data_IF_724739473418
#
_entry.id   IF_724739473418
#
_cell.length_a   1.000
_cell.length_b   1.000
_cell.length_c   1.000
_cell.angle_alpha   90.00
_cell.angle_beta   90.00
_cell.angle_gamma   90.00
#
_symmetry.space_group_name_H-M   'P 1'
#
loop_
_entity.id
_entity.type
_entity.pdbx_description
1 polymer ?
#
# COMPACT_ATOMS: atom_id res chain seq x y z
N UNK A 1 -32.51 20.96 -8.27
CA UNK A 1 -31.79 20.28 -8.26
C UNK A 1 -30.57 20.18 -7.48
N UNK A 2 -29.79 19.27 -6.57
CA UNK A 2 -28.84 19.11 -6.00
C UNK A 2 -27.47 19.59 -5.97
N UNK A 3 -27.22 20.64 -5.01
CA UNK A 3 -25.93 21.51 -5.82
C UNK A 3 -24.87 20.53 -5.76
N UNK A 4 -23.59 20.47 -6.39
CA UNK A 4 -22.22 19.47 -6.21
C UNK A 4 -21.67 20.18 -4.84
N UNK A 5 -21.18 18.83 -4.05
CA UNK A 5 -20.18 18.84 -2.57
C UNK A 5 -18.92 19.24 -3.50
N UNK A 6 -18.15 20.07 -3.04
CA UNK A 6 -17.09 20.64 -3.07
C UNK A 6 -15.99 20.26 -1.85
N UNK A 7 -14.67 19.82 -2.02
CA UNK A 7 -13.71 19.46 -0.71
C UNK A 7 -12.83 21.12 -0.87
N UNK A 8 -12.53 21.48 -0.18
CA UNK A 8 -11.10 22.37 -0.53
C UNK A 8 -9.78 21.73 0.41
N UNK A 9 -9.05 21.46 0.10
CA UNK A 9 -7.58 21.38 0.68
C UNK A 9 -6.73 22.55 0.56
N UNK A 10 -5.52 22.15 1.12
CA UNK A 10 -4.70 22.43 0.58
C UNK A 10 -3.96 22.62 -0.73
N UNK A 11 -3.28 23.16 -1.57
CA UNK A 11 -2.79 23.12 -2.44
C UNK A 11 -1.44 22.72 -2.48
N UNK A 12 -1.67 21.54 -3.12
CA UNK A 12 -0.19 20.42 -2.74
C UNK A 12 0.78 20.11 -3.82
N UNK A 13 1.78 20.68 -3.94
CA UNK A 13 2.70 20.67 -5.11
C UNK A 13 3.64 19.48 -5.28
N UNK A 14 3.90 18.75 -6.41
CA UNK A 14 4.46 17.39 -7.12
C UNK A 14 3.56 16.82 -7.88
N UNK A 15 4.04 15.63 -7.71
CA UNK A 15 3.55 14.01 -8.60
C UNK A 15 3.21 13.47 -7.75
N UNK A 16 1.92 12.53 -8.55
CA UNK A 16 1.53 11.51 -7.41
C UNK A 16 2.23 10.13 -8.09
N UNK A 17 2.05 9.24 -7.52
CA UNK A 17 3.40 8.06 -7.12
C UNK A 17 2.99 7.26 -8.31
N UNK A 18 1.86 7.09 -9.36
CA UNK A 18 1.50 6.19 -10.12
C UNK A 18 2.19 6.77 -11.30
N UNK A 19 2.67 8.45 -11.70
CA UNK A 19 3.33 8.53 -12.47
C UNK A 19 4.55 7.97 -12.70
N UNK A 20 5.27 7.96 -11.00
CA UNK A 20 6.30 7.38 -11.06
C UNK A 20 6.41 5.92 -11.33
N UNK A 21 5.48 4.87 -11.47
CA UNK A 21 5.67 3.71 -11.43
C UNK A 21 5.03 3.23 -12.34
N UNK A 22 4.13 3.91 -13.10
CA UNK A 22 3.83 3.71 -15.34
C UNK A 22 5.24 3.14 -15.96
N UNK A 23 6.26 4.07 -15.42
CA UNK A 23 7.50 3.72 -16.19
C UNK A 23 7.97 2.22 -16.17
N UNK A 24 7.64 1.25 -15.29
CA UNK A 24 7.73 -0.34 -15.33
C UNK A 24 9.21 -0.09 -14.29
N UNK A 25 10.09 0.38 -14.26
CA UNK A 25 11.33 0.53 -13.21
C UNK A 25 11.47 0.54 -12.19
N UNK A 26 12.68 -0.30 -11.60
CA UNK A 26 12.88 -0.57 -9.88
C UNK A 26 13.41 0.92 -9.59
N UNK A 27 12.85 1.29 -8.85
CA UNK A 27 13.14 2.66 -7.67
C UNK A 27 14.00 2.19 -6.62
N UNK A 28 15.31 2.92 -6.58
CA UNK A 28 16.26 3.10 -5.76
C UNK A 28 15.61 2.19 -4.57
N UNK A 29 16.22 1.32 -3.56
CA UNK A 29 15.58 0.51 -2.01
C UNK A 29 15.45 1.75 -1.22
N UNK A 30 16.12 2.78 -0.99
CA UNK A 30 16.28 3.81 0.07
C UNK A 30 15.06 4.57 -0.12
N UNK A 31 15.17 5.39 -1.60
CA UNK A 31 13.80 5.40 -1.95
C UNK A 31 12.41 4.74 -1.58
N UNK A 32 12.64 3.94 -2.05
CA UNK A 32 11.17 3.31 -2.05
C UNK A 32 10.46 2.78 -0.36
N UNK A 33 11.88 2.61 0.28
CA UNK A 33 11.35 2.85 1.69
C UNK A 33 11.46 4.30 2.96
N UNK A 34 11.85 5.03 1.89
CA UNK A 34 11.28 6.31 2.53
C UNK A 34 9.75 6.88 2.21
N UNK A 35 9.59 7.03 0.97
CA UNK A 35 8.17 6.83 0.47
C UNK A 35 7.01 5.88 1.10
N UNK A 36 7.36 4.66 1.28
CA UNK A 36 6.37 4.34 2.19
C UNK A 36 6.40 3.53 3.56
N UNK A 37 8.02 4.15 4.30
CA UNK A 37 7.39 4.86 5.51
C UNK A 37 6.92 6.17 5.90
N UNK A 38 6.46 7.04 5.34
CA UNK A 38 6.00 8.09 5.56
C UNK A 38 4.29 7.48 5.19
N UNK A 39 4.26 7.11 4.29
CA UNK A 39 3.04 6.11 3.62
C UNK A 39 2.18 5.51 5.20
N UNK A 40 3.19 4.92 5.41
CA UNK A 40 2.92 4.31 6.70
C UNK A 40 2.22 5.10 8.22
N UNK A 41 3.44 6.06 8.20
CA UNK A 41 3.19 7.53 9.58
C UNK A 41 1.73 8.14 8.94
N UNK A 42 1.39 8.46 7.80
CA UNK A 42 -0.25 8.79 7.05
C UNK A 42 -1.06 7.83 7.51
N UNK A 43 -0.88 6.88 7.64
CA UNK A 43 -1.86 5.53 7.88
C UNK A 43 -1.87 5.65 9.81
N UNK A 44 -0.79 5.74 10.35
CA UNK A 44 -0.46 6.00 11.95
C UNK A 44 -1.14 7.02 12.21
N UNK A 45 -1.54 8.24 11.76
CA UNK A 45 -2.22 9.10 12.01
C UNK A 45 -3.58 8.67 11.88
N UNK A 46 -4.31 8.03 10.81
CA UNK A 46 -5.91 7.89 10.57
C UNK A 46 -5.94 6.77 11.27
N UNK A 47 -4.98 5.61 11.75
CA UNK A 47 -5.31 4.49 12.84
C UNK A 47 -5.40 5.05 14.43
N UNK A 48 -4.82 6.24 14.36
CA UNK A 48 -4.78 6.81 15.68
C UNK A 48 -6.07 7.59 15.72
N UNK A 49 -6.92 8.09 15.05
CA UNK A 49 -8.04 8.26 15.06
C UNK A 49 -9.32 7.70 14.99
N UNK A 50 -8.83 6.70 14.70
CA UNK A 50 -9.90 5.07 14.44
C UNK A 50 -10.28 5.33 12.99
N UNK A 51 -9.72 5.07 12.09
CA UNK A 51 -10.10 5.05 10.69
C UNK A 51 -8.80 4.35 10.02
N UNK A 52 -9.32 3.86 9.00
CA UNK A 52 -8.67 3.38 8.07
C UNK A 52 -9.02 4.25 6.39
N UNK A 53 -7.87 3.94 5.78
CA UNK A 53 -7.95 4.72 4.36
C UNK A 53 -8.41 4.14 3.33
N UNK A 54 -8.77 2.80 3.14
CA UNK A 54 -9.57 2.05 2.52
C UNK A 54 -9.26 2.19 0.63
N UNK A 55 -8.41 2.82 0.60
CA UNK A 55 -8.11 2.87 -1.26
C UNK A 55 -6.65 3.02 -1.40
N UNK A 56 -5.89 2.51 -0.52
CA UNK A 56 -4.18 3.13 -0.65
C UNK A 56 -3.86 2.41 -1.70
N UNK A 57 -3.15 3.37 -2.84
CA UNK A 57 -2.85 3.12 -4.16
C UNK A 57 -1.80 4.40 -5.03
N UNK A 58 -0.80 4.30 -5.72
CA UNK A 58 0.14 4.96 -6.03
C UNK A 58 -0.60 6.59 -6.19
N UNK A 59 -1.98 6.49 -7.19
CA UNK A 59 -2.54 7.93 -7.49
C UNK A 59 -2.95 8.81 -6.29
N UNK A 60 -2.80 8.08 -5.01
CA UNK A 60 -3.44 8.42 -3.89
C UNK A 60 -2.25 9.24 -2.94
N UNK A 61 -0.99 8.77 -3.67
CA UNK A 61 0.44 9.44 -2.64
C UNK A 61 1.25 10.08 -3.56
N UNK A 62 0.89 11.53 -3.10
CA UNK A 62 1.79 12.78 -3.66
C UNK A 62 3.21 12.75 -2.82
N UNK A 63 3.54 12.78 -3.99
CA UNK A 63 5.34 13.10 -3.75
C UNK A 63 6.01 15.17 -4.46
N UNK A 64 5.78 15.76 -3.01
CA UNK A 64 6.43 16.91 -3.38
C UNK A 64 7.66 16.76 -4.06
N UNK A 65 8.56 18.20 -4.50
CA UNK A 65 10.12 18.20 -4.81
C UNK A 65 10.93 17.80 -3.81
N UNK A 66 10.59 18.09 -2.88
CA UNK A 66 11.60 17.65 -1.21
C UNK A 66 11.49 16.79 -1.04
N UNK A 67 10.65 15.46 -1.57
CA UNK A 67 10.19 13.92 -0.90
C UNK A 67 9.96 14.04 -0.39
N UNK A 68 8.47 14.84 0.11
CA UNK A 68 7.84 14.84 1.32
C UNK A 68 6.62 14.03 0.62
N UNK A 69 6.22 12.88 1.43
CA UNK A 69 5.01 11.92 0.82
C UNK A 69 3.56 12.34 1.46
N UNK A 70 2.67 12.89 0.84
CA UNK A 70 1.27 13.24 1.51
C UNK A 70 0.68 12.22 1.12
N UNK A 71 -0.51 11.69 1.42
CA UNK A 71 -1.74 9.99 1.27
C UNK A 71 -2.83 11.26 1.36
N UNK A 72 -3.44 11.11 0.24
CA UNK A 72 -4.67 11.88 -0.42
C UNK A 72 -5.85 11.10 -0.62
N UNK A 73 -7.07 11.63 -0.57
CA UNK A 73 -8.26 10.75 -0.83
C UNK A 73 -8.95 10.26 0.25
N UNK A 74 -9.26 10.54 1.14
CA UNK A 74 -10.21 10.04 2.03
C UNK A 74 -11.59 9.71 1.50
N UNK A 75 -11.87 9.58 0.40
CA UNK A 75 -13.15 9.40 -0.17
C UNK A 75 -14.25 8.15 0.21
N UNK A 76 -12.89 7.24 0.73
CA UNK A 76 -13.20 5.52 0.93
C UNK A 76 -12.43 5.97 2.76
N UNK A 77 -12.42 6.34 3.45
CA UNK A 77 -11.87 6.45 4.78
C UNK A 77 -13.25 5.90 5.40
N UNK A 78 -12.73 4.92 6.37
CA UNK A 78 -13.84 4.10 7.30
C UNK A 78 -13.50 3.80 8.54
N UNK A 79 -14.68 4.11 9.67
CA UNK A 79 -14.26 3.20 11.03
C UNK A 79 -13.52 2.05 10.56
N UNK A 80 -12.77 1.20 11.47
CA UNK A 80 -12.61 0.35 11.00
C UNK A 80 -13.47 -0.69 12.21
N UNK A 81 -14.11 -0.18 13.07
CA UNK A 81 -15.78 -0.74 13.76
C UNK A 81 -16.45 -0.83 13.18
N UNK A 82 -17.10 0.15 11.77
CA UNK A 82 -18.15 0.25 11.42
C UNK A 82 -18.56 -0.68 10.19
N UNK A 83 -17.09 -1.84 9.79
CA UNK A 83 -17.00 -2.29 8.52
C UNK A 83 -17.95 -3.21 8.43
N UNK A 84 -19.08 -3.47 9.02
CA UNK A 84 -20.19 -4.09 9.14
C UNK A 84 -21.39 -4.11 7.85
N UNK A 85 -21.34 -2.49 7.28
CA UNK A 85 -22.13 -2.58 5.97
C UNK A 85 -21.80 -2.20 5.46
N UNK A 86 -20.88 -2.61 4.40
CA UNK A 86 -20.36 -2.41 2.97
C UNK A 86 -20.99 -2.53 2.02
N UNK A 87 -22.32 -2.13 1.75
CA UNK A 87 -22.72 -2.35 0.36
C UNK A 87 -22.18 -1.28 -0.46
N UNK A 88 -22.06 -1.70 -1.73
CA UNK A 88 -22.32 -1.08 -2.65
C UNK A 88 -21.27 0.26 -3.71
N UNK A 89 -19.72 0.07 -3.22
CA UNK A 89 -19.31 0.78 -4.29
C UNK A 89 -18.53 0.28 -5.75
N UNK A 90 -18.80 0.52 -6.99
CA UNK A 90 -18.03 -0.24 -7.81
C UNK A 90 -16.72 -0.11 -7.72
N UNK A 91 -15.88 -1.50 -7.65
CA UNK A 91 -14.56 -0.73 -7.72
C UNK A 91 -13.84 -1.18 -9.42
N UNK A 92 -12.78 0.29 -9.17
CA UNK A 92 -12.55 -0.08 -10.82
C UNK A 92 -11.25 -0.61 -11.06
N UNK A 93 -10.85 -1.58 -11.55
CA UNK A 93 -10.11 -2.76 -12.28
C UNK A 93 -8.80 -2.02 -11.82
N UNK A 94 -8.55 -1.05 -12.03
CA UNK A 94 -7.23 0.26 -11.33
C UNK A 94 -6.39 -0.40 -9.77
N UNK A 95 -8.14 0.36 -9.42
CA UNK A 95 -7.97 0.11 -7.98
C UNK A 95 -8.07 -1.66 -7.31
N UNK A 96 -8.72 -2.57 -7.91
CA UNK A 96 -8.61 -3.60 -7.41
C UNK A 96 -7.18 -4.26 -7.03
N UNK A 97 -6.15 -3.83 -8.16
CA UNK A 97 -4.88 -4.22 -8.13
C UNK A 97 -4.05 -3.86 -6.49
N UNK A 98 -4.39 -3.39 -5.82
CA UNK A 98 -3.61 -2.82 -4.64
C UNK A 98 -5.16 -3.41 -3.71
N UNK A 99 -5.86 -3.84 -3.71
CA UNK A 99 -7.07 -4.22 -2.88
C UNK A 99 -6.72 -5.31 -1.75
N UNK A 100 -6.68 -5.96 -0.38
CA UNK A 100 -6.33 -6.65 -0.03
C UNK A 100 -7.49 -7.75 0.18
N UNK A 101 -7.30 -9.48 -0.06
CA UNK A 101 -7.95 -10.13 -0.51
C UNK A 101 -9.41 -10.32 0.47
N UNK A 102 -9.33 -10.12 1.45
CA UNK A 102 -10.20 -9.92 2.87
C UNK A 102 -11.69 -8.81 2.28
N UNK A 103 -11.46 -7.60 1.25
CA UNK A 103 -12.39 -6.74 0.83
C UNK A 103 -13.14 -7.93 -0.27
N UNK A 104 -12.84 -9.18 -0.81
CA UNK A 104 -14.07 -9.91 -1.54
C UNK A 104 -14.08 -11.25 -1.23
N UNK A 105 -13.39 -11.71 0.20
CA UNK A 105 -12.83 -13.16 0.58
C UNK A 105 -12.57 -13.18 2.10
N UNK A 106 -13.34 -14.48 2.40
CA UNK A 106 -12.89 -15.08 3.81
C UNK A 106 -13.62 -14.25 4.80
N UNK A 107 -13.20 -14.55 6.39
CA UNK A 107 -14.51 -14.52 7.23
C UNK A 107 -13.98 -12.81 8.31
N UNK A 108 -12.37 -11.94 7.75
CA UNK A 108 -11.77 -11.14 8.09
C UNK A 108 -12.65 -9.91 7.52
N UNK A 109 -13.00 -8.79 8.64
CA UNK A 109 -13.69 -7.60 7.84
C UNK A 109 -12.24 -7.02 7.14
N UNK A 110 -12.55 -6.21 6.44
CA UNK A 110 -11.26 -5.36 6.16
C UNK A 110 -11.05 -3.75 7.55
N UNK A 111 -9.94 -4.33 7.38
CA UNK A 111 -9.28 -3.24 8.77
C UNK A 111 -7.97 -2.60 8.00
N UNK A 112 -7.35 -2.06 9.44
CA UNK A 112 -6.02 -1.02 9.35
C UNK A 112 -4.84 -1.93 8.34
N UNK A 113 -4.41 -3.63 8.85
CA UNK A 113 -3.84 -4.28 7.93
C UNK A 113 -4.59 -4.30 6.52
N UNK A 114 -5.71 -4.24 5.90
CA UNK A 114 -5.98 -3.91 4.66
C UNK A 114 -5.30 -2.78 4.02
N UNK A 115 -5.08 -1.49 4.44
CA UNK A 115 -4.28 -0.62 4.31
C UNK A 115 -3.06 -0.74 4.00
N UNK A 116 -2.49 -1.84 4.79
CA UNK A 116 -0.95 -2.22 5.05
C UNK A 116 -0.65 -3.53 3.67
N UNK A 117 -1.86 -4.33 3.29
CA UNK A 117 -1.39 -5.00 2.29
C UNK A 117 -0.79 -4.25 0.61
N UNK A 118 -2.13 -3.05 0.72
CA UNK A 118 -1.94 -2.42 -0.06
C UNK A 118 -1.00 -1.72 0.08
N UNK A 119 -0.38 -0.98 0.92
CA UNK A 119 1.39 -0.66 0.95
C UNK A 119 2.25 -1.54 0.30
N UNK A 120 1.87 -2.81 0.67
CA UNK A 120 2.82 -4.49 0.53
C UNK A 120 3.08 -4.44 -0.90
N UNK A 121 2.19 -4.24 -1.94
CA UNK A 121 1.20 -4.12 -3.37
C UNK A 121 2.51 -2.43 -3.76
N UNK A 122 2.43 -1.86 -3.52
CA UNK A 122 3.40 -0.60 -3.69
C UNK A 122 4.64 -0.81 -3.42
N UNK A 123 5.29 -1.59 -2.59
CA UNK A 123 6.15 -1.66 -2.38
C UNK A 123 6.99 -2.91 -2.74
N UNK A 124 6.02 -3.52 -4.20
CA UNK A 124 6.87 -4.91 -3.82
C UNK A 124 7.28 -3.92 -6.08
N UNK A 125 5.80 -3.07 -6.30
CA UNK A 125 6.26 -2.57 -7.26
C UNK A 125 7.08 -1.39 -7.08
N UNK A 126 7.32 -1.01 -6.41
CA UNK A 126 8.87 0.09 -6.24
C UNK A 126 9.77 -0.86 -6.77
N UNK A 127 10.22 -1.80 -5.51
CA UNK A 127 11.55 -2.67 -5.96
C UNK A 127 10.95 -3.44 -6.97
N UNK A 128 10.83 -3.66 -7.73
CA UNK A 128 10.67 -4.90 -9.09
C UNK A 128 10.58 -3.87 -10.41
N UNK A 129 9.49 -2.92 -10.07
CA UNK A 129 9.00 -2.38 -11.42
C UNK A 129 8.02 -2.58 -11.33
N UNK A 130 7.45 -3.39 -11.07
CA UNK A 130 6.20 -4.37 -11.54
C UNK A 130 5.27 -5.34 -10.36
N UNK A 131 3.93 -4.87 -10.43
CA UNK A 131 2.93 -5.29 -9.61
C UNK A 131 3.12 -6.42 -9.00
N UNK A 132 2.96 -7.74 -8.09
CA UNK A 132 3.34 -8.96 -7.50
C UNK A 132 1.95 -9.85 -8.64
N UNK A 133 0.82 -8.98 -9.10
CA UNK A 133 -0.21 -9.51 -9.95
C UNK A 133 -0.75 -8.57 -10.84
N UNK A 134 -1.59 -9.22 -11.68
CA UNK A 134 -2.49 -8.17 -12.50
C UNK A 134 -3.69 -8.57 -12.67
N UNK A 135 -5.13 -7.67 -11.98
CA UNK A 135 -6.01 -8.30 -11.92
C UNK A 135 -6.75 -7.59 -12.51
N UNK A 136 -8.14 -7.73 -13.32
CA UNK A 136 -8.96 -6.88 -14.01
C UNK A 136 -10.61 -6.50 -13.43
N UNK A 137 -10.61 -7.45 -12.40
CA UNK A 137 -12.32 -7.82 -11.99
C UNK A 137 -12.11 -8.04 -10.13
N UNK A 138 -12.58 -8.14 -9.64
CA UNK A 138 -12.66 -8.77 -8.55
C UNK A 138 -12.77 -10.11 -8.08
N UNK A 139 -13.82 -10.91 -9.35
CA UNK A 139 -13.32 -11.91 -9.45
C UNK A 139 -11.86 -12.68 -9.94
N UNK A 140 -10.79 -12.22 -10.61
CA UNK A 140 -9.82 -12.09 -10.78
C UNK A 140 -8.84 -12.04 -9.65
N UNK A 141 -8.71 -11.17 -8.72
CA UNK A 141 -8.49 -11.31 -7.44
C UNK A 141 -8.81 -12.56 -6.64
N UNK A 142 -9.88 -12.74 -6.53
CA UNK A 142 -10.56 -14.61 -5.77
C UNK A 142 -9.39 -15.38 -6.31
N UNK A 143 -9.57 -15.60 -7.55
CA UNK A 143 -8.85 -16.41 -8.58
C UNK A 143 -6.99 -16.30 -8.09
N UNK A 144 -6.25 -14.98 -7.83
CA UNK A 144 -5.21 -14.96 -7.74
C UNK A 144 -5.16 -15.89 -6.16
N UNK A 145 -5.67 -14.96 -5.24
CA UNK A 145 -5.24 -15.18 -3.78
C UNK A 145 -5.81 -16.83 -3.55
N UNK A 146 -6.48 -17.71 -4.17
CA UNK A 146 -6.71 -19.38 -4.17
C UNK A 146 -5.80 -19.86 -4.54
N UNK A 147 -5.70 -19.68 -6.17
CA UNK A 147 -4.94 -20.49 -6.47
C UNK A 147 -3.33 -20.16 -7.63
N UNK A 148 -3.04 -18.94 -7.13
CA UNK A 148 -2.00 -18.59 -7.81
C UNK A 148 -0.92 -18.02 -6.62
N UNK A 149 0.10 -18.16 -6.64
CA UNK A 149 1.22 -17.83 -5.57
C UNK A 149 2.13 -16.82 -6.16
N UNK A 150 2.00 -15.89 -5.42
CA UNK A 150 2.83 -14.54 -5.26
C UNK A 150 4.11 -14.58 -5.33
N UNK A 151 4.65 -14.37 -6.57
CA UNK A 151 5.97 -14.63 -6.75
C UNK A 151 6.80 -13.63 -5.70
N UNK A 152 7.99 -13.75 -4.84
CA UNK A 152 8.35 -13.00 -3.86
C UNK A 152 9.66 -11.68 -4.75
N UNK A 153 9.83 -10.59 -4.29
CA UNK A 153 10.21 -9.48 -4.74
C UNK A 153 11.78 -10.00 -5.38
N UNK A 154 12.55 -11.08 -4.94
CA UNK A 154 13.72 -11.18 -5.55
C UNK A 154 13.39 -12.47 -6.55
N UNK A 155 12.36 -12.49 -6.81
CA UNK A 155 12.60 -13.02 -8.37
C UNK A 155 12.34 -12.59 -9.25
N UNK A 156 12.34 -10.77 -9.15
CA UNK A 156 12.69 -9.80 -10.03
C UNK A 156 13.85 -9.22 -10.12
N UNK A 157 13.84 -9.06 -8.58
CA UNK A 157 14.81 -7.79 -7.94
C UNK A 157 15.72 -8.75 -6.69
N UNK A 158 16.70 -9.42 -6.93
CA UNK A 158 17.50 -10.44 -6.56
C UNK A 158 18.77 -9.79 -5.58
N UNK A 159 18.61 -8.22 -5.93
CA UNK A 159 19.80 -7.19 -4.97
C UNK A 159 19.51 -6.84 -3.76
N UNK A 160 17.47 -6.84 -3.50
CA UNK A 160 17.47 -6.35 -2.45
C UNK A 160 17.34 -7.70 -0.96
N UNK A 161 17.59 -7.45 -0.47
CA UNK A 161 18.21 -7.95 1.14
C UNK A 161 16.98 -9.07 1.59
N UNK A 162 17.34 -9.90 2.65
CA UNK A 162 16.30 -11.28 2.81
C UNK A 162 14.96 -10.26 3.28
N UNK A 163 15.73 -9.37 4.58
CA UNK A 163 14.68 -9.10 5.16
C UNK A 163 13.60 -8.08 4.77
N UNK A 164 14.05 -7.52 3.91
CA UNK A 164 13.23 -6.55 2.91
C UNK A 164 12.21 -7.23 2.45
N UNK A 165 12.22 -8.70 1.65
CA UNK A 165 11.51 -9.48 1.10
C UNK A 165 11.04 -9.77 2.01
N UNK A 166 11.44 -10.32 3.00
CA UNK A 166 10.63 -10.86 4.28
C UNK A 166 9.24 -9.64 4.69
N UNK A 167 9.17 -9.07 4.79
CA UNK A 167 9.10 -7.56 4.82
C UNK A 167 7.97 -7.48 4.00
N UNK A 168 8.12 -7.42 2.55
CA UNK A 168 6.60 -6.93 1.59
C UNK A 168 6.31 -8.45 1.36
N UNK A 169 6.98 -9.55 1.95
CA UNK A 169 6.12 -11.05 1.65
C UNK A 169 4.95 -10.91 2.90
N UNK A 170 5.28 -10.21 4.20
CA UNK A 170 4.34 -10.46 5.22
C UNK A 170 3.42 -9.31 4.81
N UNK A 171 3.54 -8.58 4.20
CA UNK A 171 2.62 -7.14 4.40
C UNK A 171 1.59 -7.90 2.57
N UNK A 172 2.06 -8.54 1.96
CA UNK A 172 1.30 -9.43 1.01
C UNK A 172 0.42 -10.48 1.61
N UNK A 173 0.37 -11.25 2.89
CA UNK A 173 0.16 -11.75 3.56
C UNK A 173 -1.55 -12.20 3.54
N UNK A 174 -2.07 -13.40 2.29
CA UNK A 174 -3.44 -13.13 2.60
C UNK A 174 -3.69 -13.47 3.62
N UNK A 175 -3.49 -13.90 4.96
CA UNK A 175 -4.46 -14.12 6.22
C UNK A 175 -3.99 -12.58 6.82
N UNK A 176 -4.43 -11.52 7.01
CA UNK A 176 -4.42 -10.33 7.72
C UNK A 176 -3.33 -10.64 9.31
N UNK A 177 -3.95 -11.74 9.97
CA UNK A 177 -3.21 -12.41 11.01
C UNK A 177 -1.34 -12.07 10.78
N UNK A 178 -1.00 -12.67 9.79
CA UNK A 178 0.38 -12.61 9.21
C UNK A 178 0.90 -11.55 8.77
N UNK A 179 0.35 -10.53 8.80
CA UNK A 179 1.02 -9.17 8.32
C UNK A 179 1.18 -8.37 9.53
N UNK A 180 1.91 -6.80 9.52
CA UNK A 180 2.37 -6.06 10.53
C UNK A 180 0.74 -5.79 10.96
N UNK A 181 0.56 -5.79 12.29
CA UNK A 181 -0.77 -5.67 12.77
C UNK A 181 -1.62 -4.25 13.30
N UNK A 182 -0.51 -3.07 13.17
CA UNK A 182 -0.61 -1.62 12.90
C UNK A 182 0.50 -1.40 12.28
N UNK A 183 0.07 0.82 11.66
CA UNK A 183 0.91 1.21 10.73
C UNK A 183 2.46 1.35 11.46
N UNK A 184 2.34 1.42 13.04
CA UNK A 184 3.60 2.28 13.63
C UNK A 184 4.02 0.91 13.69
N UNK A 185 4.03 -0.64 13.88
CA UNK A 185 4.90 -1.87 13.89
C UNK A 185 5.69 -1.80 12.17
N UNK A 186 5.00 -1.57 11.38
CA UNK A 186 5.43 -0.92 9.81
C UNK A 186 6.13 -0.19 9.85
N UNK A 187 6.22 0.68 10.41
CA UNK A 187 6.96 1.83 10.43
C UNK A 187 8.33 1.53 11.03
N UNK A 188 8.40 1.09 11.87
CA UNK A 188 9.67 0.87 13.27
C UNK A 188 10.44 -0.52 12.08
N UNK A 189 9.49 -1.33 11.40
CA UNK A 189 10.30 -2.46 10.65
C UNK A 189 11.33 -1.68 9.58
N UNK A 190 10.32 -0.81 8.72
CA UNK A 190 10.61 0.14 7.46
C UNK A 190 12.02 0.85 8.29
N UNK A 191 12.30 1.57 9.67
CA UNK A 191 13.02 2.47 9.56
C UNK A 191 14.49 1.74 9.84
N UNK A 192 14.43 0.27 10.79
CA UNK A 192 15.64 -0.33 10.94
C UNK A 192 15.90 -1.18 9.39
N UNK A 193 14.95 -1.11 8.39
CA UNK A 193 15.81 -1.29 7.13
C UNK A 193 17.05 -0.74 6.63
N UNK A 194 16.11 0.72 6.63
CA UNK A 194 16.62 2.30 6.44
C UNK A 194 18.13 2.35 6.82
N UNK A 195 18.38 1.88 8.21
CA UNK A 195 19.47 2.01 8.90
C UNK A 195 20.02 1.02 8.50
N UNK A 196 20.05 -0.46 8.14
CA UNK A 196 20.53 -1.27 7.82
C UNK A 196 21.01 -1.32 6.12
N UNK A 197 20.15 -0.94 5.49
CA UNK A 197 20.65 -0.71 4.19
C UNK A 197 21.35 1.05 3.45
N UNK A 198 21.66 1.88 4.86
CA UNK A 198 22.73 2.87 4.96
C UNK A 198 24.11 2.34 5.65
N UNK A 199 24.14 1.75 6.89
CA UNK A 199 25.30 0.66 7.02
C UNK A 199 26.08 -0.07 6.13
N UNK A 200 25.16 -0.77 5.10
CA UNK A 200 25.90 -1.72 4.04
C UNK A 200 26.97 -0.84 3.08
N UNK A 201 26.09 0.56 3.03
CA UNK A 201 26.47 1.42 1.77
C UNK A 201 27.63 2.44 2.20
N UNK A 202 28.20 2.51 3.42
CA UNK A 202 29.24 3.24 4.05
C UNK A 202 30.15 2.15 4.48
N UNK A 203 30.15 0.67 4.85
CA UNK A 203 31.26 -0.11 4.52
C UNK A 203 31.63 -0.65 3.88
#
# INVERSE_FOLDING_TARGET
GDRPFYLVMPFLTGRTLDLKVACGVAQPVAESLWIIRQAAEALEALWSAGWMHGDVKPSNLMISDAGHVTLLDLGFARRWEETGNSGGRPWVAGTVNYLAPEWIMGPHRPDIRSDIYSLGVILYQLLTGRRPYRVQSPADLLRVHRDIRIPGPRTWAPWIGRDLAHLVASMLAGDPLRRPQNPRELRDRLVRLEIEHLAERLG
#
